data_IF_535763863141
#
_entry.id   IF_535763863141
#
_cell.length_a   1.000
_cell.length_b   1.000
_cell.length_c   1.000
_cell.angle_alpha   90.00
_cell.angle_beta   90.00
_cell.angle_gamma   90.00
#
_symmetry.space_group_name_H-M   'P 1'
#
loop_
_entity.id
_entity.type
_entity.pdbx_description
1 polymer ?
#
# COMPACT_ATOMS: atom_id res chain seq x y z
N UNK A 1 -36.36 4.34 -6.65
CA UNK A 1 -35.04 5.12 -6.83
C UNK A 1 -33.88 4.73 -6.24
N UNK A 2 -32.86 4.47 -7.14
CA UNK A 2 -31.47 3.84 -7.25
C UNK A 2 -30.74 4.49 -6.51
N UNK A 3 -30.25 4.08 -4.96
CA UNK A 3 -29.61 4.95 -4.38
C UNK A 3 -28.25 4.83 -4.37
N UNK A 4 -27.78 5.90 -4.51
CA UNK A 4 -26.02 5.66 -4.80
C UNK A 4 -25.05 5.83 -3.34
N UNK A 5 -24.56 4.74 -2.98
CA UNK A 5 -24.13 4.70 -1.70
C UNK A 5 -22.54 4.71 -1.87
N UNK A 6 -21.85 4.99 -1.32
CA UNK A 6 -20.39 5.73 -1.20
C UNK A 6 -20.19 4.10 -0.03
N UNK A 7 -19.39 3.42 -0.78
CA UNK A 7 -18.88 2.37 -0.47
C UNK A 7 -17.49 2.83 0.94
N UNK A 8 -17.28 4.30 1.42
CA UNK A 8 -16.38 4.37 2.23
C UNK A 8 -16.82 4.74 3.10
N UNK A 9 -17.47 5.58 3.28
CA UNK A 9 -18.65 6.17 4.51
C UNK A 9 -19.87 5.56 4.40
N UNK A 10 -20.23 4.40 3.78
CA UNK A 10 -21.94 3.98 3.74
C UNK A 10 -22.84 5.22 3.78
N UNK A 11 -22.63 6.18 3.36
CA UNK A 11 -23.37 7.30 3.22
C UNK A 11 -24.09 7.28 1.86
N UNK A 12 -25.68 7.10 1.76
CA UNK A 12 -26.17 7.24 0.84
C UNK A 12 -26.65 8.77 0.29
N UNK A 13 -26.57 8.95 -1.05
CA UNK A 13 -26.42 9.70 -2.35
C UNK A 13 -27.88 9.76 -3.17
N UNK A 14 -28.70 10.78 -4.00
CA UNK A 14 -29.56 10.88 -4.28
C UNK A 14 -29.21 11.08 -5.56
N UNK A 15 -28.04 11.06 -6.27
CA UNK A 15 -27.54 11.16 -7.52
C UNK A 15 -25.33 10.82 -7.44
N UNK A 16 -25.16 10.68 -8.29
CA UNK A 16 -23.72 9.91 -8.72
C UNK A 16 -23.04 11.28 -9.16
N UNK A 17 -23.54 12.35 -8.84
CA UNK A 17 -22.81 13.86 -9.02
C UNK A 17 -22.79 14.21 -7.12
N UNK A 18 -23.55 13.86 -6.54
CA UNK A 18 -23.62 14.01 -5.40
C UNK A 18 -21.95 13.52 -4.35
N UNK A 19 -22.49 11.77 -5.17
CA UNK A 19 -21.77 10.77 -4.88
C UNK A 19 -20.22 11.21 -5.13
N UNK A 20 -20.13 11.59 -6.40
CA UNK A 20 -18.12 12.05 -6.73
C UNK A 20 -17.82 13.03 -6.07
N UNK A 21 -18.55 14.29 -6.19
CA UNK A 21 -18.03 15.54 -5.23
C UNK A 21 -17.78 15.19 -3.76
N UNK A 22 -18.79 14.10 -3.01
CA UNK A 22 -18.25 13.36 -1.48
C UNK A 22 -17.07 12.97 -1.67
N UNK A 23 -17.23 12.04 -2.54
CA UNK A 23 -15.68 11.31 -2.69
C UNK A 23 -14.46 12.17 -2.51
N UNK A 24 -14.53 13.21 -3.80
CA UNK A 24 -13.31 14.40 -3.68
C UNK A 24 -13.12 15.29 -2.52
N UNK A 25 -13.97 15.53 -1.77
CA UNK A 25 -13.80 16.40 -0.48
C UNK A 25 -13.76 15.85 0.50
N UNK A 26 -14.88 15.06 1.04
CA UNK A 26 -14.39 14.12 2.38
C UNK A 26 -13.26 12.74 1.99
N UNK A 27 -12.86 12.18 0.93
CA UNK A 27 -11.75 11.51 0.29
C UNK A 27 -10.96 11.75 -0.22
N UNK A 28 -10.08 12.97 -0.02
CA UNK A 28 -9.23 13.61 -0.83
C UNK A 28 -8.04 12.36 -0.89
N UNK A 29 -7.55 11.70 0.15
CA UNK A 29 -7.04 10.96 -0.41
C UNK A 29 -6.93 9.60 -1.23
N UNK A 30 -8.27 9.50 -1.83
CA UNK A 30 -9.32 8.44 -1.73
C UNK A 30 -8.30 7.16 -2.16
N UNK A 31 -8.21 6.25 -1.12
CA UNK A 31 -7.22 4.69 -1.31
C UNK A 31 -8.54 3.68 -1.51
N UNK A 32 -9.42 4.36 -2.45
CA UNK A 32 -10.75 3.52 -3.18
C UNK A 32 -9.76 2.23 -4.44
N UNK A 33 -9.38 1.41 -4.13
CA UNK A 33 -8.85 0.71 -5.00
C UNK A 33 -10.55 0.09 -5.39
N UNK A 34 -11.09 0.52 -6.97
CA UNK A 34 -12.32 0.50 -7.43
C UNK A 34 -13.01 -1.25 -7.04
N UNK A 35 -12.28 -1.86 -7.60
CA UNK A 35 -12.02 -3.31 -7.37
C UNK A 35 -11.39 -4.33 -5.94
N UNK A 36 -11.75 -3.49 -5.07
CA UNK A 36 -10.79 -3.86 -3.49
C UNK A 36 -11.73 -5.36 -3.11
N UNK A 37 -13.06 -5.43 -3.24
CA UNK A 37 -13.80 -6.16 -2.95
C UNK A 37 -13.62 -7.53 -4.14
N UNK A 38 -13.45 -7.17 -5.17
CA UNK A 38 -13.02 -8.67 -6.22
C UNK A 38 -11.33 -8.88 -5.77
N UNK A 39 -10.61 -8.36 -5.06
CA UNK A 39 -9.48 -9.06 -4.81
C UNK A 39 -9.60 -10.35 -3.78
N UNK A 40 -8.98 -11.24 -3.96
CA UNK A 40 -9.06 -12.15 -2.99
C UNK A 40 -7.93 -12.15 -2.12
N UNK A 41 -8.36 -12.47 -0.56
CA UNK A 41 -7.42 -12.45 0.32
C UNK A 41 -6.15 -13.11 0.11
N UNK A 42 -4.81 -12.70 -0.01
CA UNK A 42 -3.69 -13.51 0.47
C UNK A 42 -3.58 -14.81 0.83
N UNK A 43 -3.27 -16.12 0.89
CA UNK A 43 -2.63 -17.42 1.44
C UNK A 43 -1.89 -16.45 2.26
N UNK A 44 -1.57 -17.31 3.58
CA UNK A 44 -0.88 -17.15 4.43
C UNK A 44 0.74 -17.64 4.20
N UNK A 45 0.69 -18.32 3.43
CA UNK A 45 1.98 -18.38 2.12
C UNK A 45 2.13 -17.68 1.27
N UNK A 46 1.04 -17.20 0.67
CA UNK A 46 1.43 -16.07 -0.35
C UNK A 46 2.05 -14.62 0.12
N UNK A 47 1.69 -14.16 1.64
CA UNK A 47 1.86 -13.29 2.70
C UNK A 47 3.59 -13.52 3.12
N UNK A 48 3.80 -14.87 3.46
CA UNK A 48 4.86 -15.43 3.75
C UNK A 48 6.32 -15.35 2.34
N UNK A 49 5.88 -15.67 1.51
CA UNK A 49 6.55 -15.62 -0.03
C UNK A 49 7.21 -14.35 -0.30
N UNK A 50 5.93 -13.30 0.22
CA UNK A 50 5.67 -11.97 -0.03
C UNK A 50 7.19 -11.39 0.58
N UNK A 51 7.13 -11.69 1.87
CA UNK A 51 7.73 -10.99 3.33
C UNK A 51 8.94 -11.57 2.87
N UNK A 52 9.60 -12.59 2.76
CA UNK A 52 10.60 -13.23 2.51
C UNK A 52 11.65 -12.73 1.09
N UNK A 53 10.80 -12.36 0.06
CA UNK A 53 11.22 -11.64 -1.14
C UNK A 53 11.19 -10.45 -1.19
N UNK A 54 10.82 -9.87 -0.53
CA UNK A 54 10.99 -8.65 0.20
C UNK A 54 12.25 -8.22 0.83
N UNK A 55 12.55 -9.06 2.10
CA UNK A 55 13.48 -9.03 2.78
C UNK A 55 14.78 -8.96 2.16
N UNK A 56 14.75 -10.09 0.67
CA UNK A 56 16.30 -10.61 0.23
C UNK A 56 16.44 -8.78 -0.97
N UNK A 57 15.39 -8.69 -1.44
CA UNK A 57 15.82 -7.37 -2.59
C UNK A 57 16.13 -5.97 -1.41
N UNK A 58 15.51 -5.99 -0.32
CA UNK A 58 16.43 -4.70 0.50
C UNK A 58 17.16 -5.29 1.15
N UNK A 59 17.63 -6.32 1.58
CA UNK A 59 18.92 -6.84 2.01
C UNK A 59 20.48 -6.52 0.68
N UNK A 60 19.95 -6.78 -0.76
CA UNK A 60 20.53 -7.17 -1.80
C UNK A 60 20.75 -5.39 -1.89
N UNK A 61 19.41 -4.69 -1.96
CA UNK A 61 19.91 -2.98 -2.33
C UNK A 61 20.37 -2.30 -1.24
N UNK A 62 20.57 -2.32 -0.35
CA UNK A 62 20.54 -1.68 0.59
C UNK A 62 22.41 -1.90 1.28
N UNK A 63 22.63 -3.14 0.84
CA UNK A 63 24.41 -3.64 0.94
C UNK A 63 25.00 -2.51 0.51
N UNK A 64 25.83 -2.28 1.39
CA UNK A 64 27.28 -1.70 1.12
C UNK A 64 27.50 -0.54 0.93
N UNK A 65 26.94 0.48 1.01
CA UNK A 65 27.02 2.10 0.29
C UNK A 65 27.33 2.38 1.57
N UNK A 66 28.95 2.36 1.59
CA UNK A 66 29.57 3.09 2.86
C UNK A 66 29.98 4.80 2.46
N UNK A 67 29.25 5.34 1.56
CA UNK A 67 29.78 6.81 1.19
C UNK A 67 28.56 7.65 1.30
N UNK A 68 27.75 7.69 1.59
CA UNK A 68 26.75 8.53 2.38
C UNK A 68 25.20 7.66 2.58
N UNK A 69 24.56 8.85 3.25
CA UNK A 69 23.22 8.80 3.23
C UNK A 69 22.38 9.06 2.32
N UNK A 70 21.82 7.98 1.18
CA UNK A 70 20.84 8.11 0.47
C UNK A 70 19.74 8.12 -0.23
N UNK A 71 18.74 8.15 -1.30
CA UNK A 71 17.34 7.69 -1.48
C UNK A 71 17.76 6.51 -2.33
N UNK A 72 17.18 5.33 -1.86
CA UNK A 72 17.06 3.90 -2.71
C UNK A 72 15.54 3.84 -2.68
N UNK A 73 15.53 3.67 -3.85
CA UNK A 73 14.39 3.11 -4.37
C UNK A 73 13.96 1.72 -4.98
N UNK A 74 13.17 0.84 -4.10
CA UNK A 74 13.02 -0.46 -4.03
C UNK A 74 11.52 -1.10 -5.51
N UNK A 75 11.80 -1.52 -6.21
CA UNK A 75 10.47 -2.17 -7.21
C UNK A 75 10.53 -4.11 -6.83
N UNK A 76 9.49 -4.14 -6.62
CA UNK A 76 8.96 -5.76 -6.54
C UNK A 76 8.12 -5.80 -7.99
N UNK A 77 8.17 -6.69 -9.05
CA UNK A 77 7.68 -6.56 -9.90
C UNK A 77 6.14 -7.65 -10.35
N UNK A 78 6.80 -9.17 -9.34
CA UNK A 78 6.70 -10.11 -9.51
C UNK A 78 5.53 -10.70 -8.56
N UNK A 79 4.57 -10.08 -8.00
CA UNK A 79 3.72 -10.32 -7.02
C UNK A 79 1.99 -10.23 -7.24
N UNK A 80 1.09 -10.96 -7.09
CA UNK A 80 -0.11 -10.20 -7.15
C UNK A 80 -0.94 -9.12 -7.08
N UNK A 81 -1.73 -8.74 -7.31
CA UNK A 81 -2.04 -7.40 -6.64
C UNK A 81 -2.47 -7.39 -5.64
N UNK A 82 -3.32 -8.07 -5.10
CA UNK A 82 -3.76 -8.67 -3.86
C UNK A 82 -2.63 -8.49 -2.74
N UNK A 83 -1.74 -9.29 -3.03
CA UNK A 83 -0.69 -9.21 -1.48
C UNK A 83 -0.29 -7.61 -1.41
N UNK A 84 0.30 -7.12 -2.26
CA UNK A 84 0.81 -5.44 -1.98
C UNK A 84 -0.86 -4.80 -1.18
N UNK A 85 -1.47 -5.24 -1.58
CA UNK A 85 -2.70 -4.13 -1.03
C UNK A 85 -3.32 -4.52 -0.01
N UNK A 86 -3.30 -6.18 0.32
CA UNK A 86 -3.18 -6.60 1.55
C UNK A 86 -2.37 -6.28 2.71
N UNK A 87 -0.95 -5.73 2.46
CA UNK A 87 0.20 -5.57 3.04
C UNK A 87 -0.04 -3.89 3.83
N UNK A 88 -0.41 -3.33 2.73
CA UNK A 88 -0.36 -1.68 2.86
C UNK A 88 -1.81 -1.03 2.82
N UNK A 89 -2.77 -1.64 2.62
CA UNK A 89 -4.19 -0.77 2.90
C UNK A 89 -4.55 0.26 3.99
N UNK A 90 -4.15 -0.39 5.14
CA UNK A 90 -4.05 0.07 6.33
C UNK A 90 -3.21 1.38 6.79
N UNK A 91 -1.94 1.53 6.10
CA UNK A 91 -1.27 2.33 5.72
C UNK A 91 -1.57 3.99 5.42
N UNK A 92 -1.75 5.14 6.14
CA UNK A 92 -1.85 6.21 6.15
C UNK A 92 -1.07 6.87 4.28
N UNK A 93 -0.26 6.52 3.78
CA UNK A 93 0.53 6.68 2.86
C UNK A 93 -0.36 5.76 1.34
N UNK A 94 -0.68 4.72 1.75
CA UNK A 94 -0.98 4.03 0.94
C UNK A 94 -2.02 4.59 -0.07
N UNK A 95 -1.36 4.58 -1.86
CA UNK A 95 -2.33 5.54 -2.51
C UNK A 95 -2.45 4.01 -3.66
N UNK A 96 -3.43 4.77 -4.92
CA UNK A 96 -3.30 4.02 -6.09
C UNK A 96 -4.05 4.97 -6.95
N UNK A 97 -3.46 4.89 -7.85
CA UNK A 97 -3.45 5.60 -9.23
C UNK A 97 -4.14 4.64 -10.25
N UNK A 98 -5.30 5.25 -10.73
CA UNK A 98 -5.97 4.26 -11.54
C UNK A 98 -5.48 4.65 -13.46
N UNK A 99 -5.19 5.90 -13.06
CA UNK A 99 -4.43 6.64 -14.29
C UNK A 99 -3.33 5.94 -14.80
N UNK A 100 -2.70 5.51 -13.78
CA UNK A 100 -1.02 4.80 -13.75
C UNK A 100 -0.87 3.23 -13.72
N UNK A 101 -2.35 2.75 -13.24
CA UNK A 101 -2.42 1.25 -12.70
C UNK A 101 -1.36 0.77 -11.35
N UNK A 102 -1.36 1.86 -10.94
CA UNK A 102 0.16 1.95 -9.60
C UNK A 102 -0.56 2.11 -8.69
N UNK A 103 -0.22 0.91 -7.44
CA UNK A 103 0.23 0.92 -5.51
C UNK A 103 1.59 1.86 -5.42
N UNK A 104 1.23 2.53 -4.51
CA UNK A 104 2.46 3.60 -3.61
C UNK A 104 2.34 3.24 -2.52
N UNK A 105 2.89 2.78 -1.54
CA UNK A 105 3.20 3.08 -0.25
C UNK A 105 4.43 4.52 0.16
N UNK A 106 4.59 5.21 0.77
CA UNK A 106 5.36 6.08 1.21
C UNK A 106 6.06 5.73 3.16
N UNK A 107 7.22 5.56 3.21
CA UNK A 107 8.01 5.45 4.52
C UNK A 107 9.29 6.12 4.70
N UNK A 108 9.25 7.19 5.51
CA UNK A 108 10.47 7.68 5.52
C UNK A 108 10.93 7.93 7.56
N UNK A 109 12.50 8.30 7.54
CA UNK A 109 12.86 8.40 8.36
C UNK A 109 13.21 6.78 9.53
N UNK A 110 13.66 7.37 10.35
CA UNK A 110 12.83 6.51 11.63
C UNK A 110 11.55 5.75 11.99
N UNK A 111 10.54 6.57 12.04
CA UNK A 111 9.45 6.15 11.96
C UNK A 111 9.21 5.44 11.01
N UNK A 112 9.63 5.72 9.77
CA UNK A 112 9.37 4.78 8.68
C UNK A 112 10.02 3.42 8.52
N UNK A 113 11.07 3.33 8.99
CA UNK A 113 11.65 1.86 9.38
C UNK A 113 11.26 1.21 10.21
N UNK A 114 10.92 1.96 11.55
CA UNK A 114 9.85 0.90 12.83
C UNK A 114 8.00 0.38 12.05
N UNK A 115 8.30 1.41 10.83
CA UNK A 115 6.44 0.27 10.86
C UNK A 115 6.87 -0.58 9.85
N UNK A 116 7.95 -0.40 8.72
CA UNK A 116 8.30 -1.58 7.66
C UNK A 116 8.80 -2.61 9.05
N UNK A 117 9.48 -2.46 10.18
CA UNK A 117 9.72 -4.01 10.82
C UNK A 117 8.28 -4.44 11.52
N UNK A 118 7.74 -3.70 11.79
CA UNK A 118 6.04 -4.34 12.40
C UNK A 118 5.11 -4.53 10.94
N UNK A 119 5.91 -4.74 9.76
CA UNK A 119 4.53 -5.05 9.04
C UNK A 119 5.13 -6.24 8.08
N UNK A 120 6.55 -6.33 8.34
CA UNK A 120 7.43 -7.20 7.78
C UNK A 120 7.58 -8.06 8.86
N UNK A 121 7.24 -8.03 10.42
CA UNK A 121 8.13 -8.45 11.91
C UNK A 121 9.05 -9.06 11.29
N UNK A 122 9.74 -8.20 10.89
CA UNK A 122 11.78 -8.65 10.84
C UNK A 122 12.54 -7.44 11.54
N UNK A 123 13.30 -7.83 12.55
CA UNK A 123 13.85 -6.84 13.27
C UNK A 123 15.41 -6.33 12.93
N UNK A 124 15.77 -7.52 12.09
CA UNK A 124 17.23 -7.44 11.56
C UNK A 124 17.27 -6.40 10.25
N UNK A 125 16.89 -5.45 10.16
CA UNK A 125 17.03 -4.24 9.38
C UNK A 125 18.03 -3.74 9.13
N UNK A 126 18.68 -3.82 10.85
CA UNK A 126 19.56 -2.93 11.14
C UNK A 126 21.12 -2.83 10.15
N UNK A 127 21.20 -2.02 9.69
CA UNK A 127 22.33 -1.26 8.73
C UNK A 127 23.59 -0.92 9.93
N UNK A 128 24.61 -2.33 10.50
CA UNK A 128 26.10 -1.73 10.57
C UNK A 128 26.89 -1.00 9.66
#
# INVERSE_FOLDING_TARGET
MASFRCKLCFKDFTTLQKLLTHKKNKHRHNKMVPHFYSLVQPSSEQMSYYINSFIVLVKKRLGFSRHAVGKKCLSIETFPEHVFVYFFKDEETFKYSPARHKYQCHFEGFAGATRLKQIFCYDYWDFR
#
